data_IF_739762408435
#
_entry.id   IF_739762408435
#
_cell.length_a   1.000
_cell.length_b   1.000
_cell.length_c   1.000
_cell.angle_alpha   90.00
_cell.angle_beta   90.00
_cell.angle_gamma   90.00
#
_symmetry.space_group_name_H-M   'P 1'
#
loop_
_entity.id
_entity.type
_entity.pdbx_description
1 polymer ?
#
# COMPACT_ATOMS: atom_id res chain seq x y z
N UNK A 1 4.69 -28.15 -6.88
CA UNK A 1 6.02 -27.61 -6.57
C UNK A 1 5.89 -26.00 -5.65
N UNK A 2 4.45 -25.46 -5.62
CA UNK A 2 4.11 -24.84 -4.45
C UNK A 2 3.20 -24.66 -3.31
N UNK A 3 2.54 -26.34 -3.76
CA UNK A 3 1.51 -26.90 -2.62
C UNK A 3 2.48 -27.35 -1.70
N UNK A 4 2.12 -27.09 -0.45
CA UNK A 4 2.92 -27.66 0.76
C UNK A 4 4.16 -26.95 0.90
N UNK A 5 4.87 -26.03 0.52
CA UNK A 5 5.61 -25.33 0.52
C UNK A 5 5.57 -23.67 1.25
N UNK A 6 6.41 -23.34 2.40
CA UNK A 6 6.42 -22.45 3.00
C UNK A 6 4.99 -22.00 3.89
N UNK A 7 4.39 -23.70 4.20
CA UNK A 7 3.05 -23.00 5.43
C UNK A 7 3.40 -22.43 6.57
N UNK A 8 2.19 -21.82 6.59
CA UNK A 8 2.42 -20.55 7.68
C UNK A 8 0.63 -20.34 8.31
N UNK A 9 0.47 -21.48 9.50
CA UNK A 9 -0.46 -21.20 10.30
C UNK A 9 -1.09 -20.30 10.35
N UNK A 10 -2.09 -19.57 10.69
CA UNK A 10 -3.22 -18.50 10.83
C UNK A 10 -2.59 -17.37 12.03
N UNK A 11 -2.04 -18.23 13.29
CA UNK A 11 -2.13 -17.38 14.61
C UNK A 11 -0.34 -17.23 14.49
N UNK A 12 0.27 -17.83 13.70
CA UNK A 12 1.46 -17.84 13.50
C UNK A 12 1.81 -16.57 12.22
N UNK A 13 1.15 -16.28 11.40
CA UNK A 13 1.15 -14.94 10.11
C UNK A 13 0.90 -13.91 11.16
N UNK A 14 -0.16 -13.94 12.19
CA UNK A 14 -0.32 -13.02 12.81
C UNK A 14 1.13 -12.33 14.26
N UNK A 15 1.97 -13.61 14.51
CA UNK A 15 2.28 -13.16 15.26
C UNK A 15 4.01 -12.82 14.60
N UNK A 16 3.90 -13.32 13.18
CA UNK A 16 5.05 -12.69 12.59
C UNK A 16 4.78 -11.16 11.81
N UNK A 17 3.57 -10.66 12.12
CA UNK A 17 3.20 -9.68 11.53
C UNK A 17 2.72 -9.14 10.17
N UNK A 18 2.30 -10.67 9.45
CA UNK A 18 1.89 -10.83 8.18
C UNK A 18 1.07 -9.93 8.07
N UNK A 19 0.64 -9.18 6.62
CA UNK A 19 -0.50 -8.86 6.45
C UNK A 19 -0.68 -8.96 4.67
N UNK A 20 -1.99 -8.32 3.81
CA UNK A 20 -2.41 -8.53 2.75
C UNK A 20 -1.96 -10.45 2.46
N UNK A 21 -1.79 -10.37 0.93
CA UNK A 21 -1.76 -12.10 0.59
C UNK A 21 -0.99 -13.07 1.48
N UNK A 22 0.14 -12.48 2.16
CA UNK A 22 0.44 -13.53 2.84
C UNK A 22 -0.35 -13.91 4.54
N UNK A 23 -1.03 -12.98 5.23
CA UNK A 23 -2.12 -12.92 5.93
C UNK A 23 -3.34 -13.94 5.43
N UNK A 24 -3.96 -13.01 4.33
CA UNK A 24 -5.30 -13.92 3.63
C UNK A 24 -4.78 -14.82 2.98
N UNK A 25 -3.35 -16.05 2.43
CA UNK A 25 -3.04 -17.23 2.43
C UNK A 25 -3.50 -17.89 3.56
N UNK A 26 -3.07 -17.62 5.09
CA UNK A 26 -3.03 -18.13 5.88
C UNK A 26 -4.56 -18.42 6.44
N UNK A 27 -5.59 -17.82 5.86
CA UNK A 27 -7.23 -18.04 6.07
C UNK A 27 -7.67 -16.83 6.65
N UNK A 28 -7.01 -16.19 7.33
CA UNK A 28 -7.56 -14.65 7.63
C UNK A 28 -7.99 -13.51 6.58
N UNK A 29 -9.17 -13.47 7.13
CA UNK A 29 -9.63 -12.59 6.22
C UNK A 29 -9.91 -10.92 6.67
N UNK A 30 -8.28 -10.29 6.34
CA UNK A 30 -8.31 -8.59 7.00
C UNK A 30 -7.72 -8.24 5.11
N UNK A 31 -8.36 -7.22 5.23
CA UNK A 31 -8.14 -6.43 4.27
C UNK A 31 -8.63 -4.90 4.80
N UNK A 32 -7.77 -3.76 4.46
CA UNK A 32 -8.06 -2.71 5.24
C UNK A 32 -9.16 -1.74 4.60
N UNK A 33 -9.44 -2.15 2.82
CA UNK A 33 -10.28 -1.36 2.18
C UNK A 33 -11.60 -1.87 2.93
N UNK A 34 -12.01 -2.80 3.13
CA UNK A 34 -13.27 -3.48 4.06
C UNK A 34 -13.34 -3.18 4.83
N UNK A 35 -12.43 -3.20 6.06
CA UNK A 35 -12.09 -3.30 7.62
C UNK A 35 -12.18 -1.77 8.21
N UNK A 36 -11.26 -1.04 7.53
CA UNK A 36 -11.11 0.39 7.84
C UNK A 36 -11.32 1.32 6.59
N UNK A 37 -12.48 1.12 5.49
CA UNK A 37 -12.39 1.91 4.43
C UNK A 37 -12.02 3.38 4.26
N UNK A 38 -11.34 3.55 3.12
CA UNK A 38 -10.63 4.68 2.90
C UNK A 38 -10.82 5.39 1.34
N UNK A 39 -11.15 6.68 1.12
CA UNK A 39 -11.30 7.31 -0.08
C UNK A 39 -12.80 6.58 -0.60
N UNK A 40 -12.71 6.13 -1.57
CA UNK A 40 -14.26 5.63 -2.32
C UNK A 40 -14.61 4.06 -2.01
N UNK A 41 -13.86 3.27 -1.21
CA UNK A 41 -13.57 1.73 -1.56
C UNK A 41 -15.04 1.58 -0.86
N UNK A 42 -15.45 1.94 0.69
CA UNK A 42 -16.97 2.33 1.06
C UNK A 42 -18.16 1.68 0.05
N UNK A 43 -17.76 2.49 -1.64
CA UNK A 43 -18.79 2.43 -2.48
C UNK A 43 -18.96 1.41 -3.81
N UNK A 44 -17.68 0.56 -3.41
CA UNK A 44 -17.05 -0.17 -4.21
C UNK A 44 -17.57 -1.89 -4.21
N UNK A 45 -17.94 -2.45 -4.95
CA UNK A 45 -18.11 -3.77 -4.68
C UNK A 45 -17.29 -4.83 -5.17
N UNK A 46 -16.28 -5.64 -5.07
CA UNK A 46 -15.62 -6.31 -4.93
C UNK A 46 -15.33 -7.53 -3.22
N UNK A 47 -14.90 -8.75 -3.90
CA UNK A 47 -14.69 -9.76 -2.66
C UNK A 47 -13.42 -9.60 -2.02
N UNK A 48 -12.61 -9.87 -1.16
CA UNK A 48 -11.82 -10.72 -0.34
C UNK A 48 -10.93 -11.69 -0.45
N UNK A 49 -10.74 -12.27 -1.54
CA UNK A 49 -9.85 -13.72 -1.24
C UNK A 49 -9.30 -14.12 -0.28
N UNK A 50 -9.72 -15.41 0.30
CA UNK A 50 -8.82 -15.85 1.40
C UNK A 50 -8.34 -17.33 0.85
N UNK A 51 -7.06 -17.93 1.38
CA UNK A 51 -6.66 -19.18 1.20
C UNK A 51 -7.50 -20.15 2.02
N UNK A 52 -6.67 -21.11 2.50
CA UNK A 52 -7.15 -22.40 3.94
C UNK A 52 -5.86 -22.89 3.86
N UNK A 53 -4.59 -23.47 3.26
CA UNK A 53 -3.61 -24.19 3.12
C UNK A 53 -2.37 -23.21 4.20
N UNK A 54 -2.32 -21.94 4.07
CA UNK A 54 -1.48 -21.03 4.35
C UNK A 54 0.61 -21.57 3.49
N UNK A 55 0.02 -22.29 2.61
CA UNK A 55 1.08 -22.52 1.60
C UNK A 55 1.58 -21.54 0.75
N UNK A 56 2.45 -21.68 -0.47
CA UNK A 56 2.92 -20.46 -1.46
C UNK A 56 1.97 -21.19 -2.44
N UNK A 57 1.31 -21.83 -2.70
CA UNK A 57 0.38 -22.17 -3.93
C UNK A 57 -0.83 -20.85 -3.40
N UNK A 58 -1.61 -21.45 -2.09
CA UNK A 58 -2.66 -20.71 -1.85
C UNK A 58 -2.32 -18.76 -1.83
N UNK A 59 -1.22 -18.71 -1.46
CA UNK A 59 -0.67 -17.18 -1.83
C UNK A 59 -0.90 -16.64 -3.13
N UNK A 60 -0.62 -17.76 -4.30
CA UNK A 60 -0.27 -17.51 -5.74
C UNK A 60 -1.81 -16.82 -5.76
N UNK A 61 -2.94 -18.01 -5.93
CA UNK A 61 -4.24 -18.18 -6.17
C UNK A 61 -5.34 -16.92 -5.53
N UNK A 62 -4.42 -16.49 -4.40
CA UNK A 62 -4.77 -15.34 -3.72
C UNK A 62 -4.47 -13.50 -4.48
N UNK A 63 -3.59 -13.63 -4.98
CA UNK A 63 -2.95 -12.85 -5.79
C UNK A 63 -3.66 -12.76 -7.13
N UNK A 64 -4.25 -13.76 -7.26
CA UNK A 64 -4.76 -13.99 -9.10
C UNK A 64 -6.15 -14.04 -9.46
N UNK A 65 -7.14 -13.60 -7.79
CA UNK A 65 -7.95 -13.49 -7.80
C UNK A 65 -8.22 -11.95 -7.34
N UNK A 66 -6.91 -11.73 -6.28
CA UNK A 66 -7.14 -10.12 -6.27
C UNK A 66 -6.81 -9.18 -7.53
N UNK A 67 -6.10 -9.40 -8.42
CA UNK A 67 -5.77 -8.92 -9.69
C UNK A 67 -6.95 -8.82 -10.67
N UNK A 68 -8.28 -9.92 -10.55
CA UNK A 68 -9.54 -10.20 -11.01
C UNK A 68 -9.88 -8.78 -10.44
N UNK A 69 -10.38 -8.90 -9.08
CA UNK A 69 -10.79 -7.86 -7.97
C UNK A 69 -10.36 -6.42 -8.85
N UNK A 70 -9.48 -6.05 -8.74
CA UNK A 70 -9.17 -5.37 -9.27
C UNK A 70 -9.47 -4.24 -10.59
N UNK A 71 -9.19 -5.46 -11.80
CA UNK A 71 -10.32 -5.07 -12.69
C UNK A 71 -11.31 -4.64 -12.45
N UNK A 72 -11.85 -5.45 -11.87
CA UNK A 72 -13.37 -4.83 -11.01
C UNK A 72 -13.46 -3.55 -10.73
N UNK A 73 -12.82 -3.42 -9.76
CA UNK A 73 -13.05 -1.60 -9.14
C UNK A 73 -12.34 -0.86 -10.50
N UNK A 74 -11.41 -1.24 -11.29
CA UNK A 74 -11.17 0.12 -12.52
C UNK A 74 -12.19 -0.18 -13.19
N UNK A 75 -13.03 -0.74 -13.41
CA UNK A 75 -14.45 -0.75 -14.43
C UNK A 75 -15.52 0.09 -13.68
N UNK A 76 -15.57 -0.21 -12.46
CA UNK A 76 -16.80 0.21 -11.63
C UNK A 76 -15.87 2.02 -11.36
N UNK A 77 -14.80 2.50 -10.80
CA UNK A 77 -14.16 3.73 -11.06
C UNK A 77 -14.71 4.43 -12.79
N UNK A 78 -14.34 3.68 -13.21
CA UNK A 78 -14.51 4.27 -14.78
C UNK A 78 -15.73 4.54 -15.27
N UNK A 79 -16.37 3.56 -14.84
CA UNK A 79 -18.34 3.73 -14.97
C UNK A 79 -18.39 5.15 -14.33
N UNK A 80 -18.32 5.49 -13.33
CA UNK A 80 -18.60 6.39 -12.27
C UNK A 80 -18.26 7.82 -12.92
N UNK A 81 -16.69 7.77 -13.16
CA UNK A 81 -15.70 8.96 -13.65
C UNK A 81 -16.36 9.38 -15.06
N UNK A 82 -17.14 8.86 -15.89
CA UNK A 82 -17.65 9.18 -17.20
C UNK A 82 -19.04 9.70 -16.96
N UNK A 83 -19.61 9.18 -15.91
CA UNK A 83 -21.03 9.84 -15.14
C UNK A 83 -21.06 11.16 -14.63
N UNK A 84 -19.52 11.13 -13.67
CA UNK A 84 -19.69 12.41 -12.93
C UNK A 84 -17.80 13.04 -13.52
N UNK A 85 -18.19 13.68 -14.60
CA UNK A 85 -17.48 14.45 -14.62
C UNK A 85 -16.74 15.46 -13.80
N UNK A 86 -15.55 16.25 -13.27
CA UNK A 86 -14.96 17.14 -12.46
C UNK A 86 -13.73 17.58 -12.33
N UNK A 87 -13.31 18.83 -11.83
CA UNK A 87 -11.89 19.10 -12.11
C UNK A 87 -11.09 17.68 -11.71
N UNK A 88 -9.92 18.19 -12.44
CA UNK A 88 -8.57 17.17 -12.46
C UNK A 88 -7.71 17.57 -11.59
N UNK A 89 -7.82 18.77 -10.95
CA UNK A 89 -6.52 19.84 -9.99
C UNK A 89 -7.90 20.73 -8.79
N UNK A 90 -7.15 20.63 -7.53
CA UNK A 90 -7.12 21.42 -6.74
C UNK A 90 -6.99 23.08 -6.94
N UNK A 91 -8.16 24.24 -6.83
CA UNK A 91 -7.65 25.14 -6.37
C UNK A 91 -7.46 25.63 -5.44
N UNK A 92 -6.31 25.61 -5.25
CA UNK A 92 -6.13 26.00 -4.19
C UNK A 92 -4.09 26.23 -3.99
N UNK A 93 -3.89 27.67 -4.20
CA UNK A 93 -2.59 28.38 -4.63
C UNK A 93 -1.38 27.71 -3.84
N UNK A 94 -1.72 27.29 -2.46
CA UNK A 94 -0.84 26.78 -1.24
C UNK A 94 -0.31 25.76 -1.52
N UNK A 95 -0.49 25.01 -2.21
CA UNK A 95 -0.66 23.46 -2.18
C UNK A 95 -0.81 22.95 -4.18
N UNK A 96 -1.14 23.54 -4.85
CA UNK A 96 -1.45 23.62 -6.13
C UNK A 96 -0.24 24.27 -7.01
N UNK A 97 0.67 23.74 -7.65
CA UNK A 97 1.52 24.46 -9.00
C UNK A 97 0.60 25.63 -9.24
N UNK A 98 0.40 26.67 -9.78
CA UNK A 98 0.34 27.57 -10.74
C UNK A 98 0.21 27.20 -12.01
N UNK A 99 -0.90 27.41 -13.32
CA UNK A 99 -0.42 26.94 -14.55
C UNK A 99 0.74 27.78 -15.30
N UNK A 100 1.10 27.19 -16.13
CA UNK A 100 1.97 27.91 -17.12
C UNK A 100 1.92 28.83 -17.42
N UNK A 101 0.94 29.27 -17.75
CA UNK A 101 0.51 30.43 -18.46
C UNK A 101 0.20 31.73 -17.50
N UNK A 102 -0.19 31.37 -16.23
CA UNK A 102 -0.06 32.42 -15.39
C UNK A 102 1.37 33.00 -14.55
N UNK A 103 2.09 31.90 -14.61
CA UNK A 103 3.70 32.37 -14.23
C UNK A 103 4.34 32.88 -14.96
N UNK A 104 3.80 33.11 -16.51
CA UNK A 104 4.40 34.42 -17.10
C UNK A 104 3.79 35.50 -16.61
N UNK A 105 2.80 35.73 -16.71
CA UNK A 105 1.60 36.81 -16.56
C UNK A 105 2.10 37.81 -15.22
N UNK A 106 1.53 36.83 -14.49
CA UNK A 106 1.46 37.07 -13.00
C UNK A 106 2.50 37.16 -11.91
N UNK A 107 3.24 38.13 -11.35
CA UNK A 107 4.25 37.86 -10.13
C UNK A 107 3.90 36.82 -9.20
N UNK A 108 2.84 37.20 -8.99
CA UNK A 108 2.71 36.08 -7.78
C UNK A 108 2.44 35.02 -7.91
N UNK A 109 1.85 34.58 -8.95
CA UNK A 109 1.77 32.86 -9.76
C UNK A 109 3.27 32.80 -9.54
N UNK A 110 4.13 33.08 -10.19
CA UNK A 110 5.47 33.14 -10.24
C UNK A 110 6.14 32.92 -8.69
N UNK A 111 6.03 33.75 -7.86
CA UNK A 111 6.57 33.59 -6.68
C UNK A 111 6.05 32.21 -5.89
N UNK A 112 4.46 32.25 -5.69
CA UNK A 112 3.89 30.67 -5.44
C UNK A 112 4.64 29.41 -6.03
N UNK A 113 5.19 29.52 -7.56
CA UNK A 113 5.77 28.37 -8.11
C UNK A 113 7.22 28.14 -7.64
N UNK A 114 7.70 29.15 -7.52
CA UNK A 114 9.65 29.23 -6.79
C UNK A 114 8.91 28.58 -5.18
N UNK A 115 7.99 29.49 -4.42
CA UNK A 115 8.43 28.67 -3.32
C UNK A 115 8.09 27.20 -2.97
N UNK A 116 6.69 26.97 -3.93
CA UNK A 116 6.22 25.45 -3.65
C UNK A 116 7.45 24.87 -4.26
N UNK A 117 8.23 24.55 -4.91
CA UNK A 117 9.57 23.69 -5.63
C UNK A 117 10.57 23.94 -4.54
N UNK A 118 11.04 25.17 -4.48
CA UNK A 118 12.23 25.38 -3.10
C UNK A 118 11.58 24.94 -2.15
N UNK A 119 10.76 25.41 -1.51
CA UNK A 119 10.62 25.60 0.11
C UNK A 119 9.45 24.46 0.15
N UNK A 120 8.55 24.01 -0.68
CA UNK A 120 7.26 23.65 -0.11
C UNK A 120 6.28 24.02 0.63
N UNK A 121 5.08 23.61 1.20
CA UNK A 121 4.60 23.59 2.47
C UNK A 121 4.37 23.26 3.63
N UNK A 122 3.94 24.48 4.89
CA UNK A 122 4.27 23.95 6.23
C UNK A 122 3.09 23.23 6.60
N UNK A 123 3.17 21.79 7.29
CA UNK A 123 2.25 21.30 8.10
C UNK A 123 1.41 21.63 9.26
N UNK A 124 0.30 21.76 9.63
CA UNK A 124 -0.03 22.06 11.26
C UNK A 124 1.06 20.92 12.15
N UNK A 125 1.13 21.51 13.09
CA UNK A 125 2.04 20.76 14.67
C UNK A 125 0.46 19.19 14.64
N UNK A 126 1.49 18.13 15.00
CA UNK A 126 0.52 16.86 15.35
C UNK A 126 1.26 15.66 14.85
N UNK A 127 0.54 14.78 15.17
CA UNK A 127 0.77 13.54 15.09
C UNK A 127 0.10 12.53 14.18
N UNK A 128 0.23 12.06 12.79
CA UNK A 128 -1.00 11.03 12.44
C UNK A 128 -0.19 9.84 11.66
N UNK A 129 -0.82 8.69 12.12
CA UNK A 129 -0.52 7.35 10.95
C UNK A 129 -1.84 7.08 10.39
N UNK A 130 -1.36 7.01 9.23
CA UNK A 130 -2.39 6.53 8.13
C UNK A 130 -1.61 5.36 7.63
N UNK A 131 -2.78 4.19 7.23
CA UNK A 131 -1.99 3.15 6.35
C UNK A 131 -3.14 2.92 5.11
N UNK A 132 -2.41 2.35 4.47
CA UNK A 132 -3.19 1.74 2.94
C UNK A 132 -3.09 0.03 2.59
N UNK A 133 -4.33 -0.58 2.01
CA UNK A 133 -3.56 -2.01 1.34
C UNK A 133 -2.90 -1.77 0.41
N UNK A 134 -1.74 -1.91 0.70
CA UNK A 134 -0.92 -2.25 -0.68
C UNK A 134 -0.78 -3.62 -1.08
N UNK A 135 -1.11 -4.01 -2.48
CA UNK A 135 -0.79 -5.27 -3.38
C UNK A 135 -0.08 -5.80 -2.38
N UNK A 136 1.26 -5.53 -1.81
CA UNK A 136 2.25 -6.80 -1.05
C UNK A 136 1.33 -7.05 0.73
N UNK A 137 0.91 -5.91 1.13
CA UNK A 137 0.32 -5.68 2.39
C UNK A 137 0.04 -4.66 2.55
N UNK A 138 -0.33 -4.38 4.32
CA UNK A 138 -0.38 -3.28 4.83
C UNK A 138 0.96 -2.34 5.02
N UNK A 139 0.67 -1.39 4.28
CA UNK A 139 1.91 -0.06 3.97
C UNK A 139 1.01 0.67 4.60
N UNK A 140 2.33 1.68 5.89
CA UNK A 140 1.67 2.37 6.88
C UNK A 140 2.69 3.99 7.04
N UNK A 141 2.45 4.76 7.00
CA UNK A 141 3.43 5.75 7.31
C UNK A 141 2.82 6.60 8.85
N UNK A 142 3.56 6.81 9.43
CA UNK A 142 3.53 7.70 11.18
C UNK A 142 4.23 8.83 10.83
N UNK A 143 3.48 9.69 11.13
CA UNK A 143 4.63 11.42 10.55
C UNK A 143 4.11 11.96 12.30
N UNK A 144 5.49 12.83 12.17
CA UNK A 144 4.88 13.79 12.87
C UNK A 144 5.46 15.32 12.57
N UNK A 145 4.59 16.15 12.72
CA UNK A 145 4.97 17.71 12.08
C UNK A 145 5.10 18.70 13.44
N UNK A 146 5.91 19.48 13.19
CA UNK A 146 6.67 20.51 13.92
C UNK A 146 6.02 21.67 13.71
N UNK A 147 4.96 22.07 12.31
CA UNK A 147 4.90 22.88 11.95
C UNK A 147 5.87 23.36 10.87
N UNK A 148 6.80 22.75 10.96
CA UNK A 148 7.49 22.93 9.35
C UNK A 148 7.03 22.66 8.48
N UNK A 149 7.80 23.23 7.14
CA UNK A 149 7.92 22.05 5.91
C UNK A 149 8.52 20.73 5.73
N UNK A 150 9.01 20.28 6.43
CA UNK A 150 9.87 19.00 6.90
C UNK A 150 9.38 18.38 8.19
N UNK A 151 9.25 16.75 7.95
CA UNK A 151 8.66 16.05 9.47
C UNK A 151 9.72 15.90 9.94
N UNK A 152 9.48 16.46 11.19
CA UNK A 152 10.40 16.42 12.77
C UNK A 152 10.48 14.69 12.51
N UNK A 153 9.74 14.44 12.63
CA UNK A 153 9.50 12.40 12.35
C UNK A 153 8.94 12.14 11.49
N UNK A 154 9.37 10.90 10.54
CA UNK A 154 8.68 9.83 9.48
C UNK A 154 8.90 8.64 9.65
N UNK A 155 7.91 7.43 10.06
CA UNK A 155 8.35 5.95 10.02
C UNK A 155 7.37 5.48 9.23
N UNK A 156 7.80 4.34 8.75
CA UNK A 156 7.56 4.16 7.24
C UNK A 156 7.90 2.36 7.61
N UNK A 157 6.01 2.05 8.08
CA UNK A 157 5.79 0.26 7.86
C UNK A 157 5.42 -0.02 6.45
N UNK A 158 6.67 -0.75 6.36
CA UNK A 158 6.39 -1.52 5.37
C UNK A 158 6.33 -3.18 5.27
N UNK A 159 5.53 -3.50 4.61
CA UNK A 159 4.87 -5.14 4.69
C UNK A 159 6.19 -6.25 4.86
N UNK A 160 7.08 -5.64 3.70
CA UNK A 160 7.92 -6.70 2.85
C UNK A 160 8.88 -6.44 4.09
N UNK A 161 9.13 -5.83 4.65
CA UNK A 161 10.03 -5.92 6.48
C UNK A 161 9.69 -7.02 7.16
N UNK A 162 8.15 -6.97 7.56
CA UNK A 162 7.66 -7.95 8.49
C UNK A 162 8.27 -9.50 7.81
N UNK A 163 7.36 -9.63 6.48
CA UNK A 163 7.36 -10.89 5.65
C UNK A 163 9.04 -11.18 5.55
N UNK A 164 9.77 -10.42 5.45
CA UNK A 164 11.54 -11.27 5.11
C UNK A 164 12.21 -11.80 6.75
N UNK A 165 11.22 -10.96 7.46
CA UNK A 165 11.95 -11.79 8.98
C UNK A 165 11.39 -13.12 9.29
N UNK A 166 10.41 -13.97 8.57
CA UNK A 166 9.87 -14.88 8.56
C UNK A 166 10.63 -16.06 7.93
N UNK A 167 11.77 -15.43 6.87
CA UNK A 167 12.36 -16.46 6.19
C UNK A 167 12.94 -17.33 6.40
N UNK A 168 13.52 -17.22 7.59
CA UNK A 168 14.70 -18.43 8.58
C UNK A 168 13.45 -19.71 8.51
N UNK A 169 12.19 -19.16 9.12
CA UNK A 169 11.67 -20.19 10.12
C UNK A 169 10.45 -20.91 9.02
N UNK A 170 10.08 -20.09 8.01
CA UNK A 170 9.52 -20.60 7.05
C UNK A 170 10.26 -21.35 5.76
N UNK A 171 11.53 -21.58 5.87
CA UNK A 171 12.61 -22.36 4.96
C UNK A 171 13.53 -23.65 5.59
N UNK A 172 12.73 -23.50 6.92
CA UNK A 172 13.49 -25.32 7.76
C UNK A 172 12.60 -26.36 7.33
N UNK A 173 13.30 -27.51 6.49
CA UNK A 173 12.47 -28.63 6.76
C UNK A 173 12.70 -28.37 4.77
N UNK A 174 12.43 -27.99 4.43
CA UNK A 174 12.52 -27.52 2.60
C UNK A 174 13.77 -27.46 2.00
N UNK A 175 13.89 -28.07 0.64
CA UNK A 175 14.78 -28.21 -0.35
C UNK A 175 15.15 -26.46 -0.45
N UNK A 176 17.03 -26.60 -0.77
CA UNK A 176 16.92 -25.13 -1.01
C UNK A 176 16.58 -24.43 -2.48
N UNK A 177 16.22 -25.49 -3.24
CA UNK A 177 15.23 -24.79 -4.73
C UNK A 177 14.02 -24.05 -4.46
N UNK A 178 13.34 -24.76 -2.56
CA UNK A 178 12.20 -24.13 -2.26
C UNK A 178 12.46 -23.12 -1.46
N UNK A 179 13.19 -22.54 -1.24
CA UNK A 179 13.72 -21.30 -1.15
C UNK A 179 13.41 -20.17 -1.47
N UNK A 180 13.68 -20.46 -2.69
CA UNK A 180 13.42 -19.42 -4.30
C UNK A 180 12.03 -19.30 -4.18
N UNK A 181 11.50 -20.36 -4.27
CA UNK A 181 9.68 -20.30 -4.18
C UNK A 181 9.17 -19.39 -3.10
N UNK A 182 9.99 -19.48 -1.94
CA UNK A 182 9.49 -19.30 -0.43
C UNK A 182 9.74 -17.49 -0.58
N UNK A 183 10.73 -16.95 -0.98
CA UNK A 183 11.20 -15.40 -1.32
C UNK A 183 9.98 -15.32 -1.88
N UNK A 184 9.73 -15.74 -4.04
CA UNK A 184 8.98 -15.03 -4.36
C UNK A 184 7.71 -15.31 -3.86
N UNK A 185 6.91 -15.97 -3.28
CA UNK A 185 6.09 -15.48 -2.55
C UNK A 185 5.52 -14.77 -1.18
N UNK A 186 6.80 -14.64 -0.64
CA UNK A 186 6.86 -13.48 0.49
C UNK A 186 6.59 -11.80 -0.42
N UNK A 187 6.87 -12.04 -2.04
CA UNK A 187 6.60 -10.83 -2.81
C UNK A 187 7.78 -9.81 -2.20
N UNK A 188 9.28 -9.98 -1.90
CA UNK A 188 10.26 -9.07 -1.54
C UNK A 188 10.45 -8.29 -2.53
N UNK A 189 10.63 -6.85 -1.80
CA UNK A 189 11.55 -5.71 -3.09
C UNK A 189 12.32 -4.98 -1.96
N UNK A 190 13.57 -4.93 -2.18
CA UNK A 190 14.61 -4.79 -1.39
C UNK A 190 14.33 -3.85 -0.75
N UNK A 191 14.17 -2.24 -1.57
CA UNK A 191 14.63 -1.01 -1.43
C UNK A 191 12.99 -0.47 -0.40
N UNK A 192 12.05 -1.33 -0.45
CA UNK A 192 11.35 -1.50 0.67
C UNK A 192 11.97 -1.85 2.20
N UNK A 193 12.40 -2.61 1.79
CA UNK A 193 13.52 -3.65 3.30
C UNK A 193 14.35 -2.37 4.09
N UNK A 194 15.29 -2.14 2.95
CA UNK A 194 16.05 -0.72 3.27
C UNK A 194 16.30 -0.01 3.71
N UNK A 195 15.36 0.39 2.96
CA UNK A 195 14.60 2.12 3.69
C UNK A 195 16.08 2.96 3.99
#
# INVERSE_FOLDING_TARGET
RTVDIGVVSPERALQLGFTGPMLRGSGFEWDLRKKQPYEIYDRLDFDIPVGVNGDSYDRYLVRIEEMRQSNSIIKQCVAWLRDNPGPVMLDNHKVTPPSRVHMKDDMESLIHHFKLFTEGYALPEGEVYSAVEHPKGEFGIYLVSDGSNKPYRLKIRAPGFAHLSSLNEMTKGYMLADVVAIIGTQDIVFGEVDR
#
